data_IF_042963444203
#
_entry.id   IF_042963444203
#
_cell.length_a   1.000
_cell.length_b   1.000
_cell.length_c   1.000
_cell.angle_alpha   90.00
_cell.angle_beta   90.00
_cell.angle_gamma   90.00
#
_symmetry.space_group_name_H-M   'P 1'
#
loop_
_entity.id
_entity.type
_entity.pdbx_description
1 polymer ?
#
# COMPACT_ATOMS: atom_id res chain seq x y z
N UNK A 1 -4.22 -15.56 -8.22
CA UNK A 1 -2.65 -15.53 -7.77
C UNK A 1 -1.82 -14.45 -8.07
N UNK A 2 -0.94 -14.16 -9.09
CA UNK A 2 -0.41 -12.72 -9.28
C UNK A 2 -0.54 -11.92 -9.33
N UNK A 3 -1.49 -12.02 -10.07
CA UNK A 3 -2.52 -10.58 -10.31
C UNK A 3 -3.07 -10.26 -8.74
N UNK A 4 -3.60 -11.13 -8.09
CA UNK A 4 -4.47 -11.07 -7.06
C UNK A 4 -3.55 -10.16 -6.05
N UNK A 5 -2.17 -10.58 -5.89
CA UNK A 5 -1.14 -9.88 -5.15
C UNK A 5 -0.77 -8.76 -5.55
N UNK A 6 -0.73 -8.71 -6.64
CA UNK A 6 -0.64 -7.08 -7.36
C UNK A 6 -1.28 -6.08 -7.02
N UNK A 7 -2.25 -6.68 -7.30
CA UNK A 7 -3.68 -5.98 -6.88
C UNK A 7 -3.93 -5.55 -5.36
N UNK A 8 -3.68 -6.43 -5.13
CA UNK A 8 -3.55 -6.19 -3.03
C UNK A 8 -2.35 -4.87 -2.72
N UNK A 9 -0.77 -5.27 -3.34
CA UNK A 9 0.17 -4.32 -3.45
C UNK A 9 -0.30 -2.93 -3.59
N UNK A 10 -0.99 -2.80 -4.78
CA UNK A 10 -1.23 -1.36 -5.31
C UNK A 10 -2.72 -0.61 -4.82
N UNK A 11 -3.89 -2.06 -3.98
CA UNK A 11 -4.73 -1.36 -3.68
C UNK A 11 -5.17 -0.31 -2.65
N UNK A 12 -3.89 0.00 -1.72
CA UNK A 12 -4.19 0.53 -0.55
C UNK A 12 -3.32 2.93 -1.32
N UNK A 13 -2.39 2.84 -2.12
CA UNK A 13 -2.26 3.95 -2.86
C UNK A 13 -3.58 3.90 -3.64
N UNK A 14 -4.19 2.95 -4.73
CA UNK A 14 -5.37 3.35 -5.39
C UNK A 14 -6.69 4.00 -4.18
N UNK A 15 -7.01 3.35 -3.61
CA UNK A 15 -7.86 3.82 -2.24
C UNK A 15 -7.70 5.11 -1.65
N UNK A 16 -6.07 5.56 -1.55
CA UNK A 16 -5.48 6.62 -0.77
C UNK A 16 -5.11 7.74 -1.90
N UNK A 17 -5.59 7.21 -3.23
CA UNK A 17 -4.63 8.05 -4.39
C UNK A 17 -5.17 9.47 -4.17
N UNK A 18 -6.69 10.07 -3.68
CA UNK A 18 -6.32 11.29 -3.32
C UNK A 18 -5.73 11.63 -2.32
N UNK A 19 -5.28 11.43 -1.18
CA UNK A 19 -4.14 12.01 -0.64
C UNK A 19 -2.38 12.21 -1.28
N UNK A 20 -2.34 11.98 -1.82
CA UNK A 20 -0.98 11.64 -2.99
C UNK A 20 -1.28 13.13 -3.72
N UNK A 21 -2.55 13.33 -4.57
CA UNK A 21 -2.76 13.56 -5.78
C UNK A 21 -2.87 15.07 -5.06
N UNK A 22 -3.49 15.30 -4.09
CA UNK A 22 -3.84 16.84 -3.50
C UNK A 22 -2.36 17.76 -3.15
N UNK A 23 -1.36 17.12 -3.40
CA UNK A 23 0.39 17.53 -3.38
C UNK A 23 0.78 17.80 -4.97
N UNK A 24 -0.23 18.00 -6.13
CA UNK A 24 0.18 18.05 -7.34
C UNK A 24 -0.63 18.83 -7.75
N UNK A 25 0.82 20.08 -8.29
CA UNK A 25 -0.16 21.38 -9.11
C UNK A 25 -0.73 21.16 -10.01
N UNK A 26 -1.05 20.07 -11.07
CA UNK A 26 -2.11 20.13 -11.78
C UNK A 26 -2.41 18.75 -12.46
N UNK A 27 -3.18 18.49 -13.44
CA UNK A 27 -4.01 16.99 -13.91
C UNK A 27 -2.28 16.38 -14.70
N UNK A 28 -2.17 17.75 -15.35
CA UNK A 28 -0.68 16.89 -16.29
C UNK A 28 0.21 16.30 -15.83
N UNK A 29 0.48 16.99 -14.41
CA UNK A 29 1.52 16.36 -14.00
C UNK A 29 1.68 15.30 -13.34
N UNK A 30 0.72 15.33 -12.19
CA UNK A 30 -0.48 13.99 -12.10
C UNK A 30 -0.35 12.63 -13.06
N UNK A 31 -0.13 13.03 -14.02
CA UNK A 31 -0.49 11.94 -15.24
C UNK A 31 1.35 11.32 -15.57
N UNK A 32 1.88 12.56 -15.35
CA UNK A 32 3.28 12.17 -15.90
C UNK A 32 3.84 11.93 -14.63
N UNK A 33 3.41 11.94 -13.46
CA UNK A 33 3.75 11.13 -12.18
C UNK A 33 3.72 9.75 -12.44
N UNK A 34 2.06 9.67 -12.64
CA UNK A 34 2.04 8.26 -12.60
C UNK A 34 2.74 7.52 -14.05
N UNK A 35 2.90 7.76 -14.82
CA UNK A 35 3.49 7.25 -16.24
C UNK A 35 4.81 6.56 -15.83
N UNK A 36 5.69 7.24 -15.00
CA UNK A 36 7.07 7.57 -14.91
C UNK A 36 6.65 6.87 -13.38
N UNK A 37 6.26 6.60 -12.74
CA UNK A 37 6.17 5.60 -11.91
C UNK A 37 5.96 4.20 -12.31
N UNK A 38 5.25 3.91 -13.40
CA UNK A 38 4.49 3.01 -14.12
C UNK A 38 6.05 2.50 -14.69
N UNK A 39 6.55 3.19 -14.97
CA UNK A 39 7.99 2.83 -15.92
C UNK A 39 9.13 2.48 -14.92
N UNK A 40 9.39 3.26 -14.02
CA UNK A 40 9.90 3.10 -13.26
C UNK A 40 9.66 1.69 -12.38
N UNK A 41 8.86 1.30 -12.25
CA UNK A 41 8.37 -0.29 -11.57
C UNK A 41 8.43 -0.99 -12.40
N UNK A 42 8.19 -1.00 -13.79
CA UNK A 42 8.76 -2.10 -14.82
C UNK A 42 9.81 -1.98 -14.76
N UNK A 43 11.56 -1.22 -15.15
CA UNK A 43 12.04 -0.99 -15.17
C UNK A 43 12.65 -2.06 -13.89
N UNK A 44 12.36 -1.30 -12.37
CA UNK A 44 12.62 -2.06 -11.23
C UNK A 44 12.47 -3.15 -11.08
N UNK A 45 11.55 -3.90 -11.66
CA UNK A 45 10.95 -5.50 -11.35
C UNK A 45 12.09 -6.45 -12.53
N UNK A 46 11.94 -5.91 -13.81
CA UNK A 46 13.14 -6.15 -14.67
C UNK A 46 14.33 -6.10 -14.44
N UNK A 47 15.48 -5.34 -13.41
CA UNK A 47 16.50 -5.38 -12.89
C UNK A 47 16.49 -6.42 -11.45
N UNK A 48 15.38 -6.47 -11.05
CA UNK A 48 15.53 -7.42 -9.72
C UNK A 48 15.50 -8.47 -10.28
N UNK A 49 14.32 -8.94 -11.29
CA UNK A 49 14.69 -10.91 -11.89
C UNK A 49 15.77 -10.73 -12.02
N UNK A 50 16.39 -10.09 -13.03
CA UNK A 50 17.87 -10.43 -13.26
C UNK A 50 19.24 -10.78 -12.68
N UNK A 51 18.84 -9.66 -11.06
CA UNK A 51 19.38 -9.72 -10.05
C UNK A 51 18.96 -11.46 -9.27
N UNK A 52 18.35 -11.64 -9.19
CA UNK A 52 17.63 -12.90 -8.06
C UNK A 52 18.44 -13.95 -9.43
N UNK A 53 17.69 -13.91 -10.40
CA UNK A 53 18.47 -15.30 -11.61
C UNK A 53 20.03 -14.93 -11.61
N UNK A 54 20.55 -14.04 -11.87
CA UNK A 54 21.95 -14.17 -11.88
C UNK A 54 22.88 -14.55 -10.58
N UNK A 55 22.28 -14.42 -9.05
CA UNK A 55 22.31 -14.61 -7.73
C UNK A 55 22.31 -15.85 -7.51
N UNK A 56 20.88 -16.70 -7.94
CA UNK A 56 20.44 -17.86 -8.41
C UNK A 56 21.39 -19.20 -8.90
N UNK A 57 21.58 -18.89 -9.94
CA UNK A 57 22.85 -19.62 -11.11
C UNK A 57 24.28 -19.46 -10.16
N UNK A 58 24.65 -17.85 -9.69
CA UNK A 58 26.01 -17.90 -9.30
C UNK A 58 26.29 -18.68 -7.86
N UNK A 59 25.52 -18.94 -6.75
CA UNK A 59 25.42 -19.29 -6.10
C UNK A 59 25.05 -20.97 -6.00
N UNK A 60 24.28 -21.13 -6.83
CA UNK A 60 23.89 -22.87 -7.07
C UNK A 60 25.40 -23.49 -8.12
N UNK A 61 26.00 -22.66 -8.64
CA UNK A 61 27.27 -23.51 -9.39
C UNK A 61 28.30 -23.25 -8.58
N UNK A 62 28.59 -22.92 -7.37
CA UNK A 62 29.60 -22.71 -6.52
C UNK A 62 29.37 -23.34 -5.24
N UNK A 63 28.60 -23.54 -4.73
CA UNK A 63 27.77 -24.04 -3.73
C UNK A 63 26.64 -25.74 -3.45
N UNK A 64 27.28 -26.15 -3.62
CA UNK A 64 26.38 -27.98 -3.63
C UNK A 64 25.60 -27.64 -2.41
N UNK A 65 25.31 -27.17 -1.79
CA UNK A 65 24.10 -27.20 -0.69
C UNK A 65 23.47 -25.92 -0.45
N UNK A 66 22.82 -25.01 -1.63
CA UNK A 66 21.60 -24.45 -1.88
C UNK A 66 20.32 -25.35 -2.26
N UNK A 67 19.41 -25.75 -2.07
CA UNK A 67 18.47 -26.80 -2.14
C UNK A 67 17.08 -25.53 -2.49
N UNK A 68 17.13 -24.39 -2.38
CA UNK A 68 16.15 -23.43 -2.53
C UNK A 68 16.51 -22.51 -3.30
N UNK A 69 15.29 -21.70 -4.00
CA UNK A 69 15.12 -20.80 -5.08
C UNK A 69 15.57 -19.34 -3.90
N UNK A 70 16.63 -18.76 -4.03
CA UNK A 70 16.82 -17.35 -3.76
C UNK A 70 16.44 -16.05 -4.25
N UNK A 71 14.88 -16.08 -3.57
CA UNK A 71 13.97 -14.97 -4.20
C UNK A 71 14.22 -13.49 -3.34
N UNK A 72 14.46 -13.89 -2.14
CA UNK A 72 14.07 -12.61 -1.12
C UNK A 72 16.08 -12.09 -1.45
N UNK A 73 16.09 -10.70 -1.93
CA UNK A 73 17.10 -10.19 -1.58
C UNK A 73 17.61 -10.06 -0.71
N UNK A 74 17.49 -9.68 0.48
CA UNK A 74 18.77 -9.61 2.02
C UNK A 74 18.94 -10.97 2.28
N UNK A 75 18.31 -12.40 1.37
CA UNK A 75 18.64 -13.70 1.27
C UNK A 75 20.03 -13.83 0.78
N UNK A 76 20.09 -13.34 -0.41
CA UNK A 76 21.04 -13.11 -1.76
C UNK A 76 22.01 -12.04 -1.15
N UNK A 77 22.04 -11.17 -0.21
CA UNK A 77 22.56 -10.66 0.53
C UNK A 77 23.60 -11.59 1.33
N UNK A 78 22.99 -12.07 2.09
CA UNK A 78 23.20 -12.83 3.23
C UNK A 78 24.46 -13.79 2.89
N UNK A 79 24.55 -14.01 1.34
CA UNK A 79 25.66 -15.40 1.00
C UNK A 79 26.48 -14.16 0.42
N UNK A 80 26.59 -12.88 0.48
CA UNK A 80 27.77 -12.46 0.07
C UNK A 80 29.10 -11.94 0.96
N UNK A 81 29.84 -13.12 0.89
CA UNK A 81 31.08 -13.10 2.46
C UNK A 81 31.78 -12.13 1.88
N UNK A 82 31.40 -10.92 2.75
CA UNK A 82 32.00 -9.68 2.43
C UNK A 82 31.27 -8.63 3.47
N UNK A 83 31.53 -8.78 4.45
CA UNK A 83 30.53 -7.75 5.69
C UNK A 83 30.54 -5.85 5.66
N UNK A 84 31.19 -5.84 4.60
CA UNK A 84 31.24 -4.19 4.69
C UNK A 84 30.28 -4.27 3.26
N UNK A 85 29.74 -5.16 1.88
CA UNK A 85 29.22 -4.68 1.30
C UNK A 85 27.91 -4.63 2.00
N UNK A 86 27.95 -6.42 2.73
CA UNK A 86 26.13 -6.54 2.92
C UNK A 86 25.64 -5.24 4.22
N UNK A 87 26.61 -4.73 4.75
CA UNK A 87 26.19 -3.52 6.27
C UNK A 87 26.00 -2.34 5.41
N UNK A 88 26.84 -2.57 3.76
CA UNK A 88 26.64 -1.26 3.12
C UNK A 88 24.66 -0.93 2.55
N UNK A 89 24.40 -2.53 1.39
CA UNK A 89 23.68 -2.80 0.63
C UNK A 89 22.31 -2.35 1.87
N UNK A 90 22.42 -3.50 3.31
CA UNK A 90 21.13 -3.55 4.15
C UNK A 90 20.96 -2.00 4.87
N UNK A 91 21.58 -0.98 4.54
CA UNK A 91 21.65 0.27 5.64
C UNK A 91 21.02 0.74 4.08
N UNK A 92 21.19 0.80 2.79
CA UNK A 92 20.55 1.47 1.79
C UNK A 92 19.49 0.51 1.90
N UNK A 93 18.41 -0.70 1.87
CA UNK A 93 17.83 -1.20 1.97
C UNK A 93 16.66 -0.94 2.97
N UNK A 94 17.08 -0.71 4.20
CA UNK A 94 16.93 0.08 5.95
C UNK A 94 15.81 1.22 4.92
N UNK A 95 17.24 2.36 4.42
CA UNK A 95 16.35 3.71 4.13
C UNK A 95 15.18 3.59 3.30
N UNK A 96 15.73 3.13 2.31
CA UNK A 96 14.76 2.95 0.82
C UNK A 96 13.49 2.27 1.71
N UNK A 97 13.34 1.47 1.93
CA UNK A 97 12.11 0.57 2.41
C UNK A 97 11.24 1.50 3.90
N UNK A 98 12.23 2.23 4.76
CA UNK A 98 11.75 3.01 5.51
C UNK A 98 11.07 4.34 5.04
N UNK A 99 11.54 5.09 3.73
CA UNK A 99 10.95 5.97 3.09
C UNK A 99 10.11 5.88 2.40
N UNK A 100 10.10 4.79 1.51
CA UNK A 100 8.94 4.16 0.93
C UNK A 100 7.20 3.90 1.99
N UNK A 101 7.88 3.17 2.87
CA UNK A 101 6.57 3.36 4.52
C UNK A 101 5.93 4.31 4.86
N UNK A 102 7.43 5.55 5.02
CA UNK A 102 6.86 6.58 5.53
C UNK A 102 5.63 7.72 4.35
N UNK A 103 5.82 7.10 3.35
CA UNK A 103 5.38 8.17 2.06
C UNK A 103 3.61 7.15 2.05
N UNK A 104 3.93 5.84 2.10
CA UNK A 104 2.78 4.88 1.63
C UNK A 104 1.82 4.37 2.25
N UNK A 105 2.28 4.75 3.74
CA UNK A 105 1.71 3.97 4.98
C UNK A 105 0.87 5.26 5.93
N UNK A 106 2.02 6.16 6.57
CA UNK A 106 2.19 6.58 7.54
C UNK A 106 1.02 7.90 6.97
N UNK A 107 1.57 8.41 5.88
CA UNK A 107 0.95 9.83 5.48
C UNK A 107 -0.90 9.08 5.16
N UNK A 108 -1.28 8.37 4.90
CA UNK A 108 -2.67 8.09 4.53
C UNK A 108 -3.03 7.41 5.54
N UNK A 109 -2.96 6.93 6.96
CA UNK A 109 -3.09 6.86 8.18
C UNK A 109 -3.07 7.68 8.71
N UNK A 110 -2.26 9.03 9.12
CA UNK A 110 -2.70 10.02 9.55
C UNK A 110 -3.67 11.06 9.39
N UNK A 111 -4.00 11.00 7.85
CA UNK A 111 -5.00 11.37 7.46
C UNK A 111 -6.55 10.63 7.95
N UNK A 112 -6.72 9.63 8.04
CA UNK A 112 -7.51 8.87 8.19
C UNK A 112 -8.07 9.39 9.99
N UNK A 113 -7.07 9.24 10.60
CA UNK A 113 -7.55 9.43 12.05
C UNK A 113 -7.68 10.80 11.83
N UNK A 114 -7.14 11.77 11.35
CA UNK A 114 -7.85 13.26 11.26
C UNK A 114 -9.27 13.40 11.38
N UNK A 115 -9.37 12.08 10.33
CA UNK A 115 -11.21 12.58 9.11
C UNK A 115 -11.74 11.95 10.39
N UNK A 116 -11.54 10.79 10.91
CA UNK A 116 -12.29 9.72 12.15
C UNK A 116 -12.37 10.79 13.25
N UNK A 117 -11.66 11.93 13.54
CA UNK A 117 -11.74 12.53 15.14
C UNK A 117 -11.20 14.00 14.74
N UNK A 118 -12.23 14.50 13.87
CA UNK A 118 -12.24 15.63 13.62
C UNK A 118 -12.76 16.65 14.98
N UNK A 119 -11.24 17.09 14.88
CA UNK A 119 -11.38 18.48 16.69
C UNK A 119 -11.16 17.87 17.93
N UNK A 120 -10.92 16.08 17.82
CA UNK A 120 -10.94 15.77 19.60
C UNK A 120 -9.49 15.33 19.69
N UNK A 121 -8.45 15.22 19.30
CA UNK A 121 -6.79 15.50 19.27
C UNK A 121 -6.26 16.60 18.17
N UNK A 122 -5.06 16.22 18.98
CA UNK A 122 -3.78 16.91 18.29
C UNK A 122 -3.16 16.29 17.01
N UNK A 123 -2.73 16.57 16.20
CA UNK A 123 -2.02 15.73 15.62
C UNK A 123 -0.80 14.80 16.03
N UNK A 124 -0.02 15.99 16.97
CA UNK A 124 1.39 14.60 17.62
C UNK A 124 0.77 13.69 18.86
N UNK A 125 -0.45 13.94 19.07
CA UNK A 125 -1.25 12.19 19.42
C UNK A 125 -1.83 11.29 18.54
N UNK A 126 -2.23 11.47 17.11
CA UNK A 126 -3.01 11.16 16.07
C UNK A 126 -0.82 10.20 15.83
N UNK A 127 0.09 11.04 15.47
CA UNK A 127 0.92 10.65 15.09
C UNK A 127 1.74 9.44 15.90
N UNK A 128 1.52 9.65 17.56
CA UNK A 128 2.00 9.28 18.89
C UNK A 128 1.43 7.46 18.17
N UNK A 129 -0.12 7.78 18.25
CA UNK A 129 -0.60 6.11 18.13
C UNK A 129 -0.22 5.42 16.99
N UNK A 130 -0.56 6.52 15.29
CA UNK A 130 0.05 5.48 14.60
C UNK A 130 1.63 4.81 14.85
N UNK A 131 2.48 5.62 15.32
CA UNK A 131 3.70 4.73 15.76
C UNK A 131 3.64 3.63 17.09
N UNK A 132 3.09 3.63 18.04
CA UNK A 132 2.76 2.91 18.92
C UNK A 132 1.99 1.65 18.10
N UNK A 133 0.77 2.19 17.28
CA UNK A 133 0.16 0.60 17.10
C UNK A 133 0.91 -0.02 15.86
N UNK A 134 1.65 0.59 14.65
CA UNK A 134 3.05 0.10 13.89
C UNK A 134 4.11 -0.54 14.65
N UNK A 135 4.69 0.05 16.17
CA UNK A 135 5.09 -0.57 16.84
C UNK A 135 4.74 -2.06 17.07
N UNK A 136 3.82 -2.51 18.16
CA UNK A 136 2.79 -3.40 18.24
C UNK A 136 2.83 -4.04 17.08
N UNK A 137 1.87 -4.31 15.47
CA UNK A 137 2.01 -4.56 14.63
C UNK A 137 3.41 -5.04 14.20
N UNK A 138 4.42 -4.58 13.96
CA UNK A 138 5.72 -4.94 14.01
C UNK A 138 6.24 -6.24 14.68
N UNK A 139 6.08 -5.96 15.88
CA UNK A 139 6.46 -6.86 16.77
C UNK A 139 5.68 -7.95 16.88
N UNK A 140 4.39 -8.55 16.55
CA UNK A 140 4.01 -9.33 16.65
C UNK A 140 3.70 -9.79 15.03
N UNK A 141 4.26 -9.27 14.07
CA UNK A 141 4.17 -10.10 12.58
C UNK A 141 5.00 -11.08 12.41
N UNK A 142 5.98 -11.10 13.35
CA UNK A 142 7.31 -12.18 13.04
C UNK A 142 6.66 -13.68 13.84
N UNK A 143 5.93 -13.70 15.02
CA UNK A 143 5.50 -14.50 15.57
C UNK A 143 3.96 -14.96 15.53
N UNK A 144 3.40 -14.42 15.19
CA UNK A 144 2.17 -14.29 14.83
C UNK A 144 1.70 -14.62 12.94
N UNK A 145 2.01 -13.81 11.82
CA UNK A 145 1.48 -13.58 11.01
C UNK A 145 2.65 -14.03 9.89
N UNK A 146 3.77 -14.16 10.22
CA UNK A 146 4.85 -14.18 9.23
C UNK A 146 4.66 -16.57 9.35
N UNK A 147 4.62 -16.57 10.50
CA UNK A 147 4.36 -18.21 10.79
C UNK A 147 3.39 -18.67 10.49
N UNK A 148 2.20 -17.64 10.11
CA UNK A 148 0.85 -18.47 10.49
C UNK A 148 0.41 -18.36 8.68
N UNK A 149 1.30 -18.14 7.86
CA UNK A 149 1.24 -17.77 6.38
C UNK A 149 0.61 -16.16 6.50
N UNK A 150 1.32 -15.33 6.43
CA UNK A 150 1.57 -14.04 5.63
C UNK A 150 0.38 -13.63 4.75
N UNK A 151 1.04 -14.32 3.02
CA UNK A 151 0.41 -14.65 2.25
C UNK A 151 -1.35 -14.69 2.48
N UNK A 152 -1.84 -15.95 2.85
CA UNK A 152 -2.90 -16.08 3.31
C UNK A 152 -3.91 -14.61 3.91
N UNK A 153 -3.85 -13.65 4.97
CA UNK A 153 -3.75 -12.59 5.59
C UNK A 153 -3.97 -11.77 4.28
N UNK A 154 -3.12 -11.15 3.50
CA UNK A 154 -3.13 -10.41 2.68
C UNK A 154 -4.24 -11.04 1.77
N UNK A 155 -4.06 -12.12 0.81
CA UNK A 155 -5.19 -12.30 0.30
C UNK A 155 -6.65 -12.13 1.02
N UNK A 156 -6.54 -12.44 1.92
CA UNK A 156 -7.88 -11.86 2.72
C UNK A 156 -8.10 -10.77 3.01
N UNK A 157 -7.14 -9.99 3.13
CA UNK A 157 -7.52 -8.22 3.28
C UNK A 157 -8.11 -7.98 1.40
N UNK A 158 -6.75 -8.56 0.60
CA UNK A 158 -7.44 -8.00 -0.85
C UNK A 158 -8.81 -8.42 -1.14
N UNK A 159 -9.82 -9.65 -0.51
CA UNK A 159 -10.88 -10.38 -1.08
C UNK A 159 -11.90 -8.80 -0.31
N UNK A 160 -11.82 -7.94 0.68
CA UNK A 160 -12.25 -6.76 0.89
C UNK A 160 -12.05 -5.37 -0.02
N UNK A 161 -11.01 -5.72 -0.36
CA UNK A 161 -10.57 -4.10 -1.19
C UNK A 161 -11.14 -4.43 -3.12
N UNK A 162 -11.27 -5.19 -3.14
CA UNK A 162 -11.89 -5.90 -4.15
C UNK A 162 -13.17 -5.33 -4.39
N UNK A 163 -14.00 -5.13 -3.96
CA UNK A 163 -15.49 -5.14 -4.05
C UNK A 163 -15.73 -3.51 -3.18
N UNK A 164 -14.86 -2.94 -2.94
CA UNK A 164 -14.73 -1.31 -2.26
C UNK A 164 -14.26 -0.64 -3.19
N UNK A 165 -13.42 -1.07 -4.09
CA UNK A 165 -12.47 -0.60 -5.42
C UNK A 165 -14.49 -0.52 -6.52
N UNK A 166 -14.42 -1.83 -6.53
CA UNK A 166 -15.60 -1.64 -7.65
C UNK A 166 -16.90 -1.01 -7.54
N UNK A 167 -17.45 -0.86 -6.20
CA UNK A 167 -18.41 0.40 -5.69
C UNK A 167 -17.83 1.91 -5.72
N UNK A 168 -16.63 2.12 -5.66
CA UNK A 168 -16.02 3.54 -6.11
C UNK A 168 -15.99 3.54 -7.90
N UNK A 169 -15.92 2.88 -8.41
CA UNK A 169 -15.71 3.18 -9.61
C UNK A 169 -17.12 3.41 -10.05
N UNK A 170 -18.36 2.32 -10.08
CA UNK A 170 -19.86 2.02 -10.40
C UNK A 170 -20.38 3.26 -9.74
N UNK A 171 -19.95 3.79 -8.58
CA UNK A 171 -20.34 4.92 -7.93
C UNK A 171 -20.12 6.30 -9.02
N UNK A 172 -18.89 6.59 -8.88
CA UNK A 172 -18.32 7.35 -9.98
C UNK A 172 -18.57 7.91 -11.21
N UNK A 173 -18.53 6.59 -11.96
CA UNK A 173 -18.65 6.13 -13.45
C UNK A 173 -19.69 6.48 -14.04
N UNK A 174 -20.71 5.64 -13.29
CA UNK A 174 -21.99 5.27 -13.70
C UNK A 174 -22.93 5.86 -13.39
N UNK A 175 -23.31 6.19 -11.61
CA UNK A 175 -24.75 6.73 -11.16
C UNK A 175 -23.97 8.06 -10.99
N UNK A 176 -22.54 8.85 -10.49
CA UNK A 176 -22.43 10.08 -10.43
C UNK A 176 -22.44 10.94 -11.96
N UNK A 177 -21.58 10.20 -13.13
CA UNK A 177 -21.54 10.99 -14.40
C UNK A 177 -20.12 11.45 -14.43
N UNK A 178 -19.27 11.10 -13.21
CA UNK A 178 -18.30 12.08 -13.02
C UNK A 178 -18.29 13.31 -12.36
N UNK A 179 -19.75 13.88 -11.85
CA UNK A 179 -19.93 14.61 -11.60
C UNK A 179 -20.13 14.98 -9.79
N UNK A 180 -19.29 15.71 -9.17
CA UNK A 180 -18.96 15.69 -7.20
C UNK A 180 -19.55 17.15 -7.22
N UNK A 181 -20.31 17.02 -6.28
CA UNK A 181 -21.22 18.30 -5.69
C UNK A 181 -20.23 18.79 -4.41
N UNK A 182 -19.24 19.34 -4.92
CA UNK A 182 -18.40 19.51 -3.70
C UNK A 182 -18.58 20.32 -2.53
N UNK A 183 -19.76 21.32 -2.39
CA UNK A 183 -20.52 21.54 -1.33
C UNK A 183 -21.51 21.31 -0.64
N UNK A 184 -21.69 20.08 -1.10
CA UNK A 184 -22.23 18.74 -0.21
C UNK A 184 -21.65 17.71 0.21
N UNK A 185 -20.66 17.41 0.11
CA UNK A 185 -19.36 16.40 0.12
C UNK A 185 -18.97 16.91 1.51
N UNK A 186 -18.95 17.71 2.18
CA UNK A 186 -18.58 18.76 3.23
C UNK A 186 -19.79 18.95 4.26
N UNK A 187 -21.38 18.82 3.57
CA UNK A 187 -22.13 19.63 4.55
C UNK A 187 -23.03 18.01 5.02
N UNK A 188 -23.45 18.53 6.34
CA UNK A 188 -23.88 17.43 7.49
C UNK A 188 -25.12 17.74 6.92
N UNK A 189 -26.07 18.56 5.93
CA UNK A 189 -27.65 19.15 5.98
C UNK A 189 -28.33 17.54 5.83
N UNK A 190 -29.56 18.00 6.62
CA UNK A 190 -30.54 16.66 5.88
C UNK A 190 -30.76 16.54 4.28
N UNK A 191 -30.84 17.57 3.65
CA UNK A 191 -30.94 17.91 2.25
C UNK A 191 -29.75 17.39 1.28
N UNK A 192 -28.25 17.24 2.10
CA UNK A 192 -27.31 17.10 1.21
C UNK A 192 -27.63 15.64 0.80
N UNK A 193 -27.18 15.11 -0.67
CA UNK A 193 -26.93 14.73 -1.78
C UNK A 193 -26.03 13.23 -0.91
N UNK A 194 -25.16 13.52 -0.12
CA UNK A 194 -24.02 12.42 0.19
C UNK A 194 -24.92 12.32 1.77
N UNK A 195 -25.55 12.66 2.01
CA UNK A 195 -26.07 12.25 3.70
C UNK A 195 -26.44 11.03 3.80
N UNK A 196 -27.00 10.40 2.51
CA UNK A 196 -28.07 9.23 2.17
C UNK A 196 -28.77 8.58 3.20
N UNK A 197 -28.66 7.82 4.16
CA UNK A 197 -29.86 7.03 4.99
C UNK A 197 -28.94 7.40 6.52
N UNK A 198 -28.97 8.24 7.28
CA UNK A 198 -28.40 8.79 8.53
C UNK A 198 -26.71 8.70 8.25
N UNK A 199 -25.99 8.78 7.27
CA UNK A 199 -25.15 8.91 6.89
C UNK A 199 -24.60 7.54 6.45
N UNK A 200 -25.44 6.59 6.15
CA UNK A 200 -24.99 5.49 5.83
C UNK A 200 -25.52 4.99 4.26
N UNK A 201 -24.59 5.12 3.13
CA UNK A 201 -24.56 4.65 2.00
C UNK A 201 -25.27 3.14 1.61
N UNK A 202 -26.05 2.96 2.35
CA UNK A 202 -27.07 1.21 2.39
C UNK A 202 -26.79 0.80 0.87
N UNK A 203 -27.02 1.10 -0.01
CA UNK A 203 -26.53 0.08 -1.27
C UNK A 203 -25.52 0.00 -1.73
N UNK A 204 -24.48 1.03 -1.14
CA UNK A 204 -22.73 0.33 -1.54
C UNK A 204 -22.80 -0.66 -0.58
N UNK A 205 -23.25 -0.81 0.55
CA UNK A 205 -23.20 -1.92 1.75
C UNK A 205 -23.21 -3.24 1.48
N UNK A 206 -24.63 -3.11 0.47
CA UNK A 206 -25.39 -4.36 -0.12
C UNK A 206 -24.37 -4.82 -0.76
N UNK A 207 -24.37 -3.89 -2.10
CA UNK A 207 -22.95 -3.79 -2.65
C UNK A 207 -22.13 -4.97 -2.74
N UNK A 208 -21.06 -4.03 -1.48
CA UNK A 208 -20.08 -4.54 -0.72
C UNK A 208 -19.89 -6.33 0.04
N UNK A 209 -21.75 -6.77 0.50
CA UNK A 209 -21.64 -7.65 0.91
C UNK A 209 -21.78 -8.60 0.07
N UNK A 210 -22.04 -8.91 -0.78
CA UNK A 210 -22.37 -9.56 -2.52
C UNK A 210 -21.44 -10.74 -2.78
#
# INVERSE_FOLDING_TARGET
TVTGTMFTFFSIVIMNFGDFSRYVKNSQELLKGNLSLLISTIIYSFLLLVIVIGADIFFKSNLISVQNLLTNPTDIIGKINNTYITVTVLIFIFFGSSSTNLISNYFPSQNIFINLFPNSLSLKIFEFLIILIGFFIGILWTPFFSQNGSMSIIDTLTAFFGPIFGVMIIDYYLIKNKEIINKDLFSARSDSVYLYTAGWHIKAVYAFLI
#
